data_IF_260232515543
#
_entry.id   IF_260232515543
#
_cell.length_a   1.000
_cell.length_b   1.000
_cell.length_c   1.000
_cell.angle_alpha   90.00
_cell.angle_beta   90.00
_cell.angle_gamma   90.00
#
_symmetry.space_group_name_H-M   'P 1'
#
loop_
_entity.id
_entity.type
_entity.pdbx_description
1 polymer ?
#
# COMPACT_ATOMS: atom_id res chain seq x y z
N UNK A 1 -2.71 -0.33 -29.54
CA UNK A 1 -0.61 -0.15 -28.96
C UNK A 1 -1.36 -1.17 -27.58
N UNK A 2 -0.47 -1.54 -26.92
CA UNK A 2 -0.70 -1.96 -25.81
C UNK A 2 0.24 -0.91 -25.08
N UNK A 3 0.05 0.58 -24.38
CA UNK A 3 1.28 1.13 -23.77
C UNK A 3 1.90 0.18 -23.00
N UNK A 4 3.25 -0.23 -23.18
CA UNK A 4 3.73 -0.68 -21.90
C UNK A 4 4.24 0.05 -21.14
N UNK A 5 3.85 -0.06 -19.72
CA UNK A 5 3.86 0.77 -18.93
C UNK A 5 5.38 0.62 -18.57
N UNK A 6 5.77 2.07 -17.97
CA UNK A 6 6.82 2.12 -17.52
C UNK A 6 7.66 1.73 -16.87
N UNK A 7 6.60 1.00 -15.85
CA UNK A 7 6.95 0.47 -14.27
C UNK A 7 7.01 -0.79 -14.74
N UNK A 8 6.60 -1.64 -16.09
CA UNK A 8 6.45 -3.23 -16.61
C UNK A 8 8.51 -3.49 -16.70
N UNK A 9 9.36 -2.32 -16.39
CA UNK A 9 10.82 -2.35 -16.94
C UNK A 9 11.23 -2.45 -15.35
N UNK A 10 10.45 -2.13 -14.21
CA UNK A 10 11.30 -1.84 -13.25
C UNK A 10 11.10 -3.20 -12.31
N UNK A 11 12.00 -3.31 -11.62
CA UNK A 11 12.33 -4.59 -11.19
C UNK A 11 10.98 -4.49 -10.11
N UNK A 12 10.10 -5.48 -9.37
CA UNK A 12 8.91 -5.24 -8.34
C UNK A 12 9.38 -4.94 -7.21
N UNK A 13 10.37 -5.20 -6.82
CA UNK A 13 11.18 -4.80 -5.16
C UNK A 13 11.61 -3.64 -5.49
N UNK A 14 11.59 -2.80 -6.94
CA UNK A 14 11.81 -1.26 -6.39
C UNK A 14 10.42 -0.59 -6.54
N UNK A 15 9.81 -1.14 -6.51
CA UNK A 15 7.95 -0.74 -6.66
C UNK A 15 7.71 -0.93 -5.59
N UNK A 16 7.77 -2.24 -4.49
CA UNK A 16 7.55 -2.05 -3.48
C UNK A 16 8.62 -1.05 -2.45
N UNK A 17 9.40 -1.11 -2.84
CA UNK A 17 10.47 0.03 -1.69
C UNK A 17 9.75 1.51 -2.08
N UNK A 18 9.72 1.45 -3.49
CA UNK A 18 8.66 2.77 -3.71
C UNK A 18 7.50 2.91 -2.98
N UNK A 19 6.73 2.29 -3.14
CA UNK A 19 5.57 2.37 -2.74
C UNK A 19 5.47 2.28 -1.08
N UNK A 20 6.48 1.51 -0.66
CA UNK A 20 6.91 1.69 1.08
C UNK A 20 7.31 2.90 1.37
N UNK A 21 7.84 3.75 0.74
CA UNK A 21 8.18 5.15 1.14
C UNK A 21 6.89 6.07 0.93
N UNK A 22 6.21 5.50 0.49
CA UNK A 22 4.72 7.03 0.75
C UNK A 22 4.03 6.42 1.90
N UNK A 23 4.22 8.00 2.34
CA UNK A 23 3.61 8.24 3.52
C UNK A 23 2.28 8.38 3.94
N UNK A 24 1.77 8.68 2.87
CA UNK A 24 0.33 8.87 2.74
C UNK A 24 -0.45 7.64 2.17
N UNK A 25 -1.25 7.26 2.76
CA UNK A 25 -2.06 5.91 2.42
C UNK A 25 -2.40 6.31 0.87
N UNK A 26 -3.67 7.97 0.51
CA UNK A 26 -3.84 8.68 -0.80
C UNK A 26 -3.33 8.09 -1.72
N UNK A 27 -1.60 8.90 -1.60
CA UNK A 27 -0.39 8.67 -2.45
C UNK A 27 -0.45 7.35 -3.00
N UNK A 28 -0.40 6.26 -2.04
CA UNK A 28 0.13 5.05 -2.60
C UNK A 28 -1.52 4.17 -3.05
N UNK A 29 -2.86 4.71 -2.66
CA UNK A 29 -3.83 4.59 -3.64
C UNK A 29 -3.70 4.48 -4.83
N UNK A 30 -3.48 6.25 -5.00
CA UNK A 30 -3.47 6.71 -6.39
C UNK A 30 -2.62 5.98 -7.23
N UNK A 31 -1.28 5.44 -6.83
CA UNK A 31 -0.16 4.77 -7.56
C UNK A 31 -0.60 3.66 -7.91
N UNK A 32 -1.58 2.99 -7.11
CA UNK A 32 -2.19 1.51 -7.42
C UNK A 32 -2.71 1.72 -8.15
N UNK A 33 -3.82 2.74 -8.52
CA UNK A 33 -4.82 2.75 -9.31
C UNK A 33 -4.39 3.15 -10.43
N UNK A 34 -3.04 4.07 -10.58
CA UNK A 34 -2.55 4.52 -11.95
C UNK A 34 -2.28 3.70 -12.53
N UNK A 35 -1.62 2.63 -12.34
CA UNK A 35 -0.95 1.25 -13.28
C UNK A 35 -1.34 0.13 -12.79
N UNK A 36 -1.63 -1.10 -14.01
CA UNK A 36 -2.03 -2.37 -13.45
C UNK A 36 -0.94 -3.13 -13.03
N UNK A 37 0.32 -2.70 -13.56
CA UNK A 37 1.53 -3.75 -13.05
C UNK A 37 1.49 -3.31 -11.50
N UNK A 38 1.82 -1.86 -11.28
CA UNK A 38 2.21 -1.81 -9.57
C UNK A 38 1.24 -2.09 -9.05
N UNK A 39 -0.39 -2.19 -9.18
CA UNK A 39 -1.69 -3.00 -8.77
C UNK A 39 -0.99 -4.57 -8.56
N UNK A 40 -0.22 -4.80 -9.47
CA UNK A 40 -0.32 -6.71 -9.26
C UNK A 40 0.89 -6.91 -8.10
N UNK A 41 1.91 -5.53 -8.37
CA UNK A 41 3.21 -5.63 -7.41
C UNK A 41 2.59 -5.38 -5.84
N UNK A 42 1.35 -4.00 -5.64
CA UNK A 42 1.03 -4.03 -4.58
C UNK A 42 0.61 -5.83 -3.61
N UNK A 43 -0.09 -6.23 -4.14
CA UNK A 43 -0.96 -7.56 -4.11
C UNK A 43 -0.35 -8.70 -3.51
N UNK A 44 0.80 -8.35 -4.30
CA UNK A 44 1.67 -9.42 -4.25
C UNK A 44 2.64 -9.24 -3.18
N UNK A 45 2.83 -7.95 -2.72
CA UNK A 45 3.77 -7.72 -1.35
C UNK A 45 2.83 -6.61 -0.39
N UNK A 46 1.24 -7.24 -0.40
CA UNK A 46 0.64 -6.44 0.18
C UNK A 46 1.23 -6.54 1.74
N UNK A 47 1.29 -7.88 2.42
CA UNK A 47 1.51 -7.93 3.84
C UNK A 47 2.86 -7.38 4.26
N UNK A 48 3.78 -6.82 3.17
CA UNK A 48 5.37 -6.02 3.47
C UNK A 48 4.65 -4.48 3.90
N UNK A 49 4.04 -4.09 2.48
CA UNK A 49 3.75 -2.70 2.68
C UNK A 49 2.77 -2.42 3.48
N UNK A 50 2.02 -3.00 4.15
CA UNK A 50 0.61 -2.84 5.03
C UNK A 50 1.22 -2.84 6.30
N UNK A 51 2.54 -3.50 6.51
CA UNK A 51 3.17 -3.74 8.18
C UNK A 51 3.62 -2.91 8.87
N UNK A 52 3.93 -1.75 8.44
CA UNK A 52 4.08 -0.01 9.03
C UNK A 52 2.73 0.51 9.37
N UNK A 53 1.69 0.40 8.78
CA UNK A 53 0.22 1.16 8.77
C UNK A 53 -0.39 -0.06 9.94
N UNK A 54 -0.37 -1.30 9.91
CA UNK A 54 -0.49 -1.75 10.82
C UNK A 54 0.10 -1.43 12.11
N UNK A 55 0.97 -1.97 12.35
CA UNK A 55 1.79 -1.85 13.44
C UNK A 55 1.36 -0.34 13.76
N UNK A 56 1.12 1.17 13.47
CA UNK A 56 1.09 2.22 13.80
C UNK A 56 -0.57 1.99 14.25
N UNK A 57 -1.36 1.52 13.54
CA UNK A 57 -2.82 1.46 13.72
C UNK A 57 -2.61 0.57 15.72
N UNK A 58 -1.70 -0.69 15.58
CA UNK A 58 -1.82 -1.41 16.91
C UNK A 58 -1.10 -0.39 17.83
N UNK A 59 -0.84 0.56 17.56
CA UNK A 59 0.20 1.70 18.54
C UNK A 59 -0.83 2.31 19.21
N UNK A 60 -1.72 3.02 18.16
CA UNK A 60 -2.81 3.60 18.45
C UNK A 60 -3.70 3.28 18.84
N UNK A 61 -4.28 2.14 19.18
CA UNK A 61 -5.13 1.51 18.95
C UNK A 61 -5.21 0.06 20.11
N UNK A 62 -4.02 0.09 21.36
CA UNK A 62 -3.94 -1.23 21.97
C UNK A 62 -4.41 -1.52 22.34
N UNK A 63 -5.23 -3.33 22.19
CA UNK A 63 -6.26 -3.59 22.47
C UNK A 63 -7.69 -4.02 22.26
N UNK A 64 -7.94 -2.40 21.11
CA UNK A 64 -9.29 -2.59 20.38
C UNK A 64 -9.13 -3.12 19.17
N UNK A 65 -10.40 -3.98 19.13
CA UNK A 65 -10.57 -5.02 17.92
C UNK A 65 -10.15 -4.25 16.46
N UNK A 66 -10.25 -3.88 15.28
CA UNK A 66 -10.00 -2.88 14.28
C UNK A 66 -11.36 -2.12 14.09
N UNK A 67 -12.16 -2.87 14.03
CA UNK A 67 -13.53 -2.58 14.10
C UNK A 67 -13.92 -1.36 15.07
N UNK A 68 -13.70 -1.34 16.00
CA UNK A 68 -13.99 -0.41 17.05
C UNK A 68 -13.16 0.95 16.37
N UNK A 69 -11.76 1.17 16.02
CA UNK A 69 -10.80 2.17 15.52
C UNK A 69 -11.48 2.33 14.43
N UNK A 70 -12.40 1.88 13.67
CA UNK A 70 -13.56 2.17 12.55
C UNK A 70 -14.12 3.22 12.62
N UNK A 71 -15.33 2.84 13.87
CA UNK A 71 -16.42 3.46 14.16
C UNK A 71 -16.02 4.80 15.14
N UNK A 72 -14.87 5.11 15.87
CA UNK A 72 -14.18 6.22 16.12
C UNK A 72 -14.06 7.30 15.37
N UNK A 73 -13.15 7.19 14.06
CA UNK A 73 -13.26 7.68 13.01
C UNK A 73 -14.11 8.55 12.04
N UNK A 74 -14.95 8.03 12.33
CA UNK A 74 -16.68 8.36 12.10
C UNK A 74 -17.46 9.98 12.68
#
# INVERSE_FOLDING_TARGET
>A
MASISPFEKLPAKLITIILGALESPKDMQSAVLADPYILRVFLQNQSCLLQPLLQNLYHHFPGQNLTQAVTYCR
#
